data_IF_470737084589
#
_entry.id   IF_470737084589
#
_cell.length_a   1.000
_cell.length_b   1.000
_cell.length_c   1.000
_cell.angle_alpha   90.00
_cell.angle_beta   90.00
_cell.angle_gamma   90.00
#
_symmetry.space_group_name_H-M   'P 1'
#
loop_
_entity.id
_entity.type
_entity.pdbx_description
1 polymer ?
#
# COMPACT_ATOMS: atom_id res chain seq x y z
N UNK A 1 10.72 -20.39 2.66
CA UNK A 1 9.09 -20.02 2.59
C UNK A 1 8.29 -20.17 2.26
N UNK A 2 7.10 -20.55 2.06
CA UNK A 2 5.73 -20.65 1.08
C UNK A 2 5.02 -19.42 2.08
N UNK A 3 4.54 -18.94 0.48
CA UNK A 3 3.86 -17.61 0.49
C UNK A 3 2.49 -17.62 1.16
N UNK A 4 1.90 -17.09 2.03
CA UNK A 4 0.82 -17.12 2.39
C UNK A 4 -0.34 -17.35 1.02
N UNK A 5 -1.19 -17.77 1.61
CA UNK A 5 -1.97 -18.26 0.56
C UNK A 5 -3.39 -17.21 0.03
N UNK A 6 -3.52 -16.52 1.14
CA UNK A 6 -4.49 -15.19 1.13
C UNK A 6 -3.57 -14.12 1.35
N UNK A 7 -3.71 -13.46 -0.12
CA UNK A 7 -3.06 -11.87 -0.23
C UNK A 7 -3.72 -11.20 -1.07
N UNK A 8 -4.20 -10.52 0.21
CA UNK A 8 -5.74 -9.12 -0.62
C UNK A 8 -4.58 -8.30 -1.21
N UNK A 9 -3.23 -7.48 -1.10
CA UNK A 9 -2.36 -7.26 -1.75
C UNK A 9 -1.13 -7.36 -2.12
N UNK A 10 -0.78 -7.70 -3.13
CA UNK A 10 0.62 -8.51 -3.49
C UNK A 10 1.31 -7.06 -3.19
N UNK A 11 2.28 -7.02 -1.98
CA UNK A 11 3.35 -5.63 -1.84
C UNK A 11 4.82 -6.20 -2.57
N UNK A 12 4.62 -7.37 -2.70
CA UNK A 12 6.53 -7.65 -3.71
C UNK A 12 5.91 -6.98 -4.96
N UNK A 13 4.63 -7.10 -5.62
CA UNK A 13 4.76 -6.40 -6.99
C UNK A 13 4.91 -4.93 -6.66
N UNK A 14 4.38 -4.30 -5.62
CA UNK A 14 4.16 -2.98 -5.46
C UNK A 14 5.93 -2.67 -5.09
N UNK A 15 6.55 -3.48 -4.58
CA UNK A 15 7.83 -2.68 -4.22
C UNK A 15 8.93 -2.89 -5.21
N UNK A 16 8.51 -3.83 -6.21
CA UNK A 16 9.19 -4.24 -7.14
C UNK A 16 8.89 -3.14 -7.93
N UNK A 17 7.78 -2.40 -8.39
CA UNK A 17 7.11 -1.59 -9.48
C UNK A 17 7.82 -0.31 -9.11
N UNK A 18 7.72 -0.04 -7.81
CA UNK A 18 8.32 1.26 -6.79
C UNK A 18 9.07 1.56 -7.59
N UNK A 19 10.11 0.18 -6.93
CA UNK A 19 11.77 0.77 -7.24
C UNK A 19 12.46 0.75 -8.75
N UNK A 20 12.04 -0.56 -9.11
CA UNK A 20 12.09 -0.12 -10.78
C UNK A 20 11.72 1.22 -11.40
N UNK A 21 10.36 2.18 -11.22
CA UNK A 21 10.27 2.80 -11.60
C UNK A 21 11.45 4.42 -11.03
N UNK A 22 11.87 4.18 -9.67
CA UNK A 22 13.07 5.17 -9.39
C UNK A 22 14.02 4.99 -10.01
N UNK A 23 14.46 3.96 -10.13
CA UNK A 23 15.66 3.53 -10.65
C UNK A 23 15.97 4.15 -12.35
N UNK A 24 14.56 3.87 -13.17
CA UNK A 24 14.82 4.26 -13.87
C UNK A 24 14.75 5.70 -14.36
N UNK A 25 14.23 6.47 -13.56
CA UNK A 25 13.95 7.79 -13.31
C UNK A 25 15.10 8.78 -12.46
N UNK A 26 15.52 8.21 -11.54
CA UNK A 26 16.64 9.03 -10.28
C UNK A 26 17.87 8.41 -11.45
N UNK A 27 17.93 8.06 -12.01
CA UNK A 27 19.56 7.10 -12.59
C UNK A 27 20.77 7.13 -11.56
N UNK A 28 20.33 6.46 -10.25
CA UNK A 28 20.86 6.24 -9.07
C UNK A 28 20.55 5.02 -8.70
N UNK A 29 21.57 4.04 -7.98
CA UNK A 29 21.62 2.87 -7.20
C UNK A 29 20.38 3.00 -6.45
N UNK A 30 19.36 2.18 -6.12
CA UNK A 30 18.66 2.48 -4.97
C UNK A 30 18.19 1.15 -4.49
N UNK A 31 17.94 1.71 -3.28
CA UNK A 31 17.93 0.44 -2.33
C UNK A 31 16.61 0.38 -1.52
N UNK A 32 16.18 -0.23 -0.77
CA UNK A 32 15.20 0.17 0.71
C UNK A 32 15.53 0.28 2.03
N UNK A 33 15.22 1.23 2.23
CA UNK A 33 15.76 1.34 3.90
C UNK A 33 15.37 0.22 4.86
N UNK A 34 14.52 -0.16 4.84
CA UNK A 34 14.16 -1.41 5.65
C UNK A 34 15.71 -2.47 5.57
N UNK A 35 16.16 -2.77 4.22
CA UNK A 35 17.03 -3.43 3.86
C UNK A 35 18.25 -3.89 4.91
N UNK A 36 18.59 -4.61 5.27
CA UNK A 36 19.74 -5.15 5.72
C UNK A 36 21.43 -4.96 4.96
N UNK A 37 21.58 -4.16 3.59
CA UNK A 37 22.36 -4.46 3.09
C UNK A 37 23.40 -2.87 2.85
N UNK A 38 24.77 -3.24 2.59
CA UNK A 38 25.66 -2.03 2.39
C UNK A 38 25.52 -0.86 1.96
N UNK A 39 25.36 -0.04 2.76
CA UNK A 39 25.51 1.61 1.69
C UNK A 39 25.91 1.69 -0.05
N UNK A 40 25.33 1.97 -0.70
CA UNK A 40 25.88 2.11 -1.66
C UNK A 40 27.03 3.08 -1.72
N UNK A 41 27.43 3.29 -3.04
CA UNK A 41 28.15 4.39 -3.18
C UNK A 41 26.90 5.41 -3.63
N UNK A 42 27.63 6.94 -3.52
CA UNK A 42 27.07 8.03 -3.61
C UNK A 42 27.62 8.31 -5.49
N UNK A 43 26.26 8.49 -6.14
CA UNK A 43 24.72 8.83 -5.74
C UNK A 43 24.08 7.60 -5.70
N UNK A 44 23.34 7.86 -4.85
CA UNK A 44 22.36 6.97 -4.53
C UNK A 44 20.78 7.16 -3.67
N UNK A 45 19.58 6.38 -4.17
CA UNK A 45 18.56 6.83 -3.41
C UNK A 45 18.01 5.75 -2.14
N UNK A 46 17.36 6.38 -1.27
CA UNK A 46 16.44 5.27 -0.55
C UNK A 46 15.18 5.12 -0.50
N UNK A 47 14.71 3.86 -0.42
CA UNK A 47 12.92 3.75 -0.59
C UNK A 47 12.53 3.55 0.74
N UNK A 48 11.25 4.01 1.33
CA UNK A 48 10.73 3.60 2.56
C UNK A 48 9.52 3.70 2.43
N UNK A 49 8.56 2.82 2.64
CA UNK A 49 7.27 2.95 2.80
C UNK A 49 7.04 3.03 4.17
N UNK A 50 6.76 4.33 4.97
CA UNK A 50 6.47 4.71 6.62
C UNK A 50 5.70 3.88 6.72
N UNK A 51 5.84 3.07 8.48
CA UNK A 51 5.04 2.63 9.26
C UNK A 51 3.79 3.31 10.07
N UNK A 52 3.00 2.75 9.62
CA UNK A 52 1.54 3.21 10.45
C UNK A 52 0.89 4.23 8.85
N UNK A 53 1.70 4.72 8.38
CA UNK A 53 0.34 5.30 6.98
C UNK A 53 -0.06 4.18 5.94
N UNK A 54 -0.53 3.25 6.25
CA UNK A 54 -1.33 2.64 5.80
C UNK A 54 -2.58 2.19 6.26
N UNK A 55 -3.63 3.00 5.66
CA UNK A 55 -4.96 3.88 6.24
C UNK A 55 -5.79 2.28 5.49
N UNK A 56 -6.57 1.86 6.35
CA UNK A 56 -7.67 0.92 6.25
C UNK A 56 -8.83 2.25 4.73
N UNK A 57 -8.87 3.09 4.64
CA UNK A 57 -9.88 4.16 4.02
C UNK A 57 -10.64 3.63 4.46
N UNK A 58 -12.00 4.23 3.45
CA UNK A 58 -13.50 3.56 3.57
C UNK A 58 -13.86 2.29 4.25
N UNK A 59 -14.75 1.49 4.77
CA UNK A 59 -15.22 0.14 4.30
C UNK A 59 -14.85 -0.63 3.31
N UNK A 60 -14.77 -1.71 3.71
CA UNK A 60 -14.83 -2.76 2.42
C UNK A 60 -15.85 -2.89 1.83
N UNK A 61 -16.01 -2.88 0.46
CA UNK A 61 -17.10 -3.02 -0.15
C UNK A 61 -16.91 -5.07 -0.44
N UNK A 62 -18.22 -5.49 -0.37
CA UNK A 62 -19.02 -7.05 -0.29
C UNK A 62 -19.42 -6.87 -1.43
N UNK A 63 -18.83 -8.07 -2.74
CA UNK A 63 -19.62 -8.12 -3.84
C UNK A 63 -19.71 -9.47 -4.18
N UNK A 64 -21.36 -9.89 -4.61
CA UNK A 64 -21.18 -11.48 -4.76
C UNK A 64 -21.08 -11.64 -6.20
N UNK A 65 -20.01 -12.17 -6.92
CA UNK A 65 -19.42 -12.63 -8.27
C UNK A 65 -21.19 -13.27 -9.04
N UNK A 66 -20.81 -13.56 -9.96
CA UNK A 66 -21.79 -14.30 -10.94
C UNK A 66 -21.55 -15.62 -10.41
N UNK A 67 -20.43 -16.34 -10.21
CA UNK A 67 -20.16 -17.48 -9.87
C UNK A 67 -20.41 -18.20 -8.67
N UNK A 68 -20.75 -17.18 -7.84
CA UNK A 68 -21.32 -17.25 -6.66
C UNK A 68 -20.59 -17.32 -5.32
N UNK A 69 -19.48 -16.73 -5.84
CA UNK A 69 -17.95 -16.39 -4.82
C UNK A 69 -18.47 -14.76 -4.25
N UNK A 70 -17.66 -14.57 -2.89
CA UNK A 70 -17.76 -13.48 -2.33
C UNK A 70 -16.66 -12.53 -2.57
N UNK A 71 -16.67 -11.41 -3.59
CA UNK A 71 -15.27 -10.61 -3.58
C UNK A 71 -15.29 -9.09 -2.43
N UNK A 72 -14.47 -9.06 -1.48
CA UNK A 72 -14.11 -8.08 -0.51
C UNK A 72 -13.18 -6.95 -1.51
N UNK A 73 -13.57 -5.83 -1.41
CA UNK A 73 -13.17 -4.90 -2.56
C UNK A 73 -12.47 -3.76 -1.33
N UNK A 74 -10.89 -3.29 -0.72
CA UNK A 74 -11.04 -1.80 -0.15
C UNK A 74 -9.83 -1.15 -0.28
N UNK A 75 -10.17 0.18 -0.76
CA UNK A 75 -9.16 0.90 -0.75
C UNK A 75 -8.02 0.94 0.43
N UNK A 76 -6.87 1.21 0.13
CA UNK A 76 -5.47 1.14 1.01
C UNK A 76 -4.82 1.92 0.27
N UNK A 77 -4.43 3.16 1.65
CA UNK A 77 -3.48 4.28 1.01
C UNK A 77 -1.88 3.99 1.55
N UNK A 78 -0.75 4.20 1.44
CA UNK A 78 0.52 4.63 1.94
C UNK A 78 1.42 5.55 1.80
N UNK A 79 1.92 6.22 2.33
CA UNK A 79 3.62 6.75 1.79
C UNK A 79 4.71 6.28 1.39
N UNK A 80 5.17 6.03 0.74
CA UNK A 80 6.97 6.61 -0.01
C UNK A 80 7.23 7.33 -0.08
N UNK A 81 7.78 7.77 1.22
CA UNK A 81 9.48 7.80 1.48
C UNK A 81 10.21 7.77 0.84
N UNK A 82 11.00 8.97 -0.65
CA UNK A 82 11.94 9.04 -1.77
C UNK A 82 13.05 9.68 -0.68
N UNK A 83 14.18 8.89 -1.09
CA UNK A 83 15.67 9.66 -0.45
C UNK A 83 16.75 9.49 -1.35
N UNK A 84 16.97 10.62 -2.10
CA UNK A 84 18.64 10.79 -3.12
C UNK A 84 19.34 11.89 -1.81
N UNK A 85 20.95 10.69 -1.90
CA UNK A 85 21.63 10.95 -1.37
C UNK A 85 22.95 11.14 -2.13
N UNK A 86 23.74 12.83 -2.31
CA UNK A 86 24.75 13.03 -3.44
C UNK A 86 26.32 13.22 -2.45
N UNK A 87 27.12 12.68 -2.31
CA UNK A 87 28.20 12.86 -1.85
C UNK A 87 28.93 14.19 -2.42
N UNK A 88 29.52 14.50 -1.48
CA UNK A 88 30.65 16.12 -1.72
C UNK A 88 31.47 15.72 -2.63
N UNK A 89 31.69 14.44 -3.72
CA UNK A 89 32.72 14.25 -4.15
C UNK A 89 32.04 13.47 -5.75
N UNK A 90 30.29 12.91 -5.51
CA UNK A 90 29.92 12.52 -6.19
C UNK A 90 29.32 13.20 -7.29
N UNK A 91 29.46 14.32 -7.22
CA UNK A 91 29.40 15.98 -8.35
C UNK A 91 29.93 17.18 -7.96
N UNK A 92 30.25 18.03 -8.97
CA UNK A 92 30.58 18.77 -8.84
C UNK A 92 29.43 20.27 -8.13
N UNK A 93 28.51 19.80 -8.10
CA UNK A 93 27.21 20.41 -7.27
C UNK A 93 26.14 19.39 -6.77
N UNK A 94 26.34 18.92 -5.93
CA UNK A 94 26.09 17.92 -5.05
C UNK A 94 24.43 18.22 -4.87
N UNK A 95 24.45 19.96 -4.47
CA UNK A 95 22.79 20.48 -4.09
C UNK A 95 21.72 20.45 -5.04
N UNK A 96 22.27 20.87 -6.53
CA UNK A 96 21.52 21.25 -8.15
C UNK A 96 21.47 19.18 -8.43
N UNK A 97 22.74 18.41 -8.38
CA UNK A 97 22.35 17.60 -8.67
C UNK A 97 20.93 16.56 -7.65
N UNK A 98 21.08 16.48 -6.62
CA UNK A 98 20.65 15.96 -5.29
C UNK A 98 18.90 16.52 -5.94
N UNK A 99 18.77 17.80 -6.07
CA UNK A 99 17.36 18.41 -6.09
C UNK A 99 16.79 18.07 -7.65
N UNK A 100 17.96 18.42 -8.98
CA UNK A 100 17.19 17.79 -10.36
C UNK A 100 17.24 16.26 -10.21
N UNK A 101 17.13 15.57 -9.60
CA UNK A 101 16.98 14.04 -9.62
C UNK A 101 15.43 14.01 -8.91
N UNK A 102 15.29 14.59 -7.71
CA UNK A 102 14.20 14.97 -7.11
C UNK A 102 13.13 15.24 -8.24
N UNK A 103 13.70 16.07 -8.73
CA UNK A 103 12.25 16.98 -9.41
C UNK A 103 11.87 16.20 -10.92
N UNK A 104 12.97 14.75 -11.31
CA UNK A 104 12.83 14.39 -11.94
C UNK A 104 11.98 13.18 -11.98
N UNK A 105 12.06 12.64 -10.40
CA UNK A 105 11.12 11.40 -10.28
C UNK A 105 9.36 12.00 -9.95
N UNK A 106 9.27 13.37 -9.65
CA UNK A 106 8.43 14.25 -9.57
C UNK A 106 7.80 14.18 -10.65
N UNK A 107 8.20 14.57 -11.41
CA UNK A 107 7.41 14.84 -13.36
C UNK A 107 7.42 13.58 -13.79
N UNK A 108 8.30 12.58 -13.66
CA UNK A 108 7.89 11.74 -14.16
C UNK A 108 6.99 10.78 -13.71
N UNK A 109 5.75 11.33 -12.52
CA UNK A 109 4.34 10.77 -12.50
C UNK A 109 3.58 11.44 -13.72
N UNK A 110 4.20 12.41 -14.54
CA UNK A 110 3.14 13.05 -15.63
C UNK A 110 3.43 11.85 -16.81
N UNK A 111 4.46 11.37 -16.89
CA UNK A 111 4.15 10.28 -18.46
C UNK A 111 3.42 9.10 -18.08
N UNK A 112 2.87 9.04 -19.36
CA UNK A 112 2.07 7.82 -19.47
C UNK A 112 2.64 6.32 -19.45
N UNK A 113 3.81 6.30 -19.30
CA UNK A 113 4.13 4.61 -19.59
C UNK A 113 4.39 4.68 -17.80
N UNK A 114 5.15 5.11 -17.19
CA UNK A 114 5.18 5.38 -15.84
C UNK A 114 4.19 5.37 -15.48
N UNK A 115 2.57 5.91 -15.26
CA UNK A 115 1.32 5.81 -14.83
C UNK A 115 0.99 4.31 -15.49
N UNK A 116 1.16 3.85 -16.42
CA UNK A 116 0.49 2.68 -17.09
C UNK A 116 1.92 1.40 -15.97
N UNK A 117 2.79 1.48 -16.00
CA UNK A 117 3.47 0.32 -15.05
C UNK A 117 2.64 0.27 -13.71
N UNK A 118 2.56 1.39 -13.16
CA UNK A 118 2.13 1.66 -11.61
C UNK A 118 0.61 0.82 -11.55
N UNK A 119 -0.40 1.23 -12.83
CA UNK A 119 -1.59 0.55 -12.69
C UNK A 119 -1.86 -0.51 -12.90
N UNK A 120 -0.81 -1.23 -13.87
CA UNK A 120 -0.53 -2.58 -13.73
C UNK A 120 -0.21 -3.37 -12.53
N UNK A 121 0.72 -2.92 -11.73
CA UNK A 121 0.58 -2.99 -10.21
C UNK A 121 -0.24 -2.57 -9.11
N UNK A 122 -1.48 -2.26 -9.54
CA UNK A 122 -3.34 -1.83 -8.88
C UNK A 122 -2.71 -0.53 -8.07
N UNK A 123 -1.29 0.32 -8.49
CA UNK A 123 -1.31 1.51 -7.84
C UNK A 123 -1.53 2.47 -8.36
N UNK A 124 -2.39 3.30 -7.86
CA UNK A 124 -2.57 4.96 -8.23
C UNK A 124 -2.00 6.12 -7.31
N UNK A 125 -1.70 7.21 -7.46
CA UNK A 125 -1.20 7.87 -7.09
C UNK A 125 -2.23 8.92 -6.79
N UNK A 126 -2.07 9.26 -5.45
CA UNK A 126 -3.16 10.18 -4.93
C UNK A 126 -2.75 11.73 -4.59
N UNK A 127 -1.36 11.83 -4.11
CA UNK A 127 -0.74 12.69 -3.60
C UNK A 127 0.76 12.86 -3.86
N UNK A 128 1.42 14.41 -3.67
CA UNK A 128 3.10 14.00 -3.89
C UNK A 128 3.26 15.72 -2.44
N UNK A 129 4.16 15.33 -2.01
CA UNK A 129 4.82 16.30 -0.75
C UNK A 129 6.09 17.57 -1.75
N UNK A 130 5.97 18.11 -1.43
CA UNK A 130 7.58 18.82 -1.99
C UNK A 130 8.76 18.40 -1.83
N UNK A 131 9.48 18.52 -2.90
CA UNK A 131 10.81 18.25 -2.89
C UNK A 131 11.87 19.45 -1.86
N UNK A 132 11.60 18.59 -0.56
CA UNK A 132 12.81 19.30 0.68
C UNK A 132 14.30 18.97 0.45
N UNK A 133 14.72 19.59 0.69
CA UNK A 133 16.01 19.77 0.72
C UNK A 133 16.69 19.17 2.13
N UNK A 134 17.23 18.36 2.61
CA UNK A 134 17.33 17.73 3.73
C UNK A 134 18.98 17.41 3.80
N UNK A 135 19.71 18.41 4.23
CA UNK A 135 21.17 17.96 4.21
C UNK A 135 21.30 17.87 5.33
N UNK A 136 22.57 16.72 5.28
CA UNK A 136 23.49 15.50 6.34
C UNK A 136 24.55 15.55 6.69
N UNK A 137 25.20 16.13 7.88
CA UNK A 137 26.73 16.24 8.08
C UNK A 137 26.72 14.85 8.60
N UNK A 138 28.09 14.16 7.89
CA UNK A 138 28.76 13.20 8.62
C UNK A 138 30.36 12.73 8.57
N UNK A 139 30.83 13.28 9.80
CA UNK A 139 31.97 13.46 10.59
C UNK A 139 32.34 14.89 9.41
N UNK A 140 32.57 15.12 8.93
CA UNK A 140 33.64 16.63 8.52
C UNK A 140 32.58 16.70 6.93
N UNK A 141 32.05 16.21 6.63
CA UNK A 141 31.73 16.11 5.24
C UNK A 141 30.04 16.32 4.85
N UNK A 142 29.46 17.39 4.46
CA UNK A 142 27.89 17.08 4.31
C UNK A 142 27.49 16.75 2.95
N UNK A 143 26.45 15.65 3.11
CA UNK A 143 26.18 14.87 2.03
C UNK A 143 24.70 15.85 1.88
N UNK A 144 24.74 16.16 0.49
CA UNK A 144 23.03 16.79 -0.10
C UNK A 144 21.99 15.59 -0.03
N UNK A 145 20.90 15.72 0.58
CA UNK A 145 19.97 14.85 0.85
C UNK A 145 18.81 15.77 0.44
N UNK A 146 18.02 14.85 -1.28
CA UNK A 146 16.80 15.11 -1.53
C UNK A 146 15.54 14.42 -0.44
N UNK A 147 14.09 14.80 -0.37
CA UNK A 147 13.76 14.13 -0.16
C UNK A 147 12.08 14.69 -0.56
N UNK A 148 11.49 13.66 -1.29
CA UNK A 148 10.05 13.45 -1.77
C UNK A 148 9.01 12.38 -1.14
N UNK A 149 7.75 12.80 -0.60
CA UNK A 149 6.99 12.51 -0.06
C UNK A 149 6.02 11.63 -0.93
N UNK A 150 5.43 10.51 -1.55
CA UNK A 150 4.10 10.49 -2.73
C UNK A 150 3.44 9.12 -1.49
N UNK A 151 2.07 9.68 -1.62
CA UNK A 151 1.01 9.34 -1.16
C UNK A 151 0.65 8.44 -2.42
N UNK A 152 0.68 6.85 -2.16
CA UNK A 152 0.00 6.19 -3.26
C UNK A 152 -1.13 5.31 -2.81
N UNK A 153 -2.22 4.66 -3.32
CA UNK A 153 -3.60 4.11 -3.25
C UNK A 153 -3.46 2.73 -3.76
N UNK A 154 -3.83 1.72 -3.47
CA UNK A 154 -4.24 0.63 -3.73
C UNK A 154 -5.11 -0.33 -3.24
N UNK A 155 -5.76 -1.12 -4.07
CA UNK A 155 -7.16 -2.11 -3.78
C UNK A 155 -6.58 -3.60 -3.07
N UNK A 156 -6.92 -3.73 -2.05
CA UNK A 156 -7.23 -4.95 -1.43
C UNK A 156 -8.41 -5.20 -1.97
N UNK A 157 -8.07 -6.95 -2.45
CA UNK A 157 -9.13 -7.52 -3.14
C UNK A 157 -8.79 -9.03 -2.99
N UNK A 158 -9.73 -9.67 -1.65
CA UNK A 158 -10.48 -10.78 -1.66
C UNK A 158 -11.62 -11.80 -2.34
N UNK A 159 -11.08 -13.03 -2.14
CA UNK A 159 -12.16 -13.62 -3.38
C UNK A 159 -12.03 -14.70 -2.63
N UNK A 160 -13.35 -15.03 -1.53
CA UNK A 160 -13.58 -16.40 -0.90
C UNK A 160 -14.60 -17.02 -1.81
N UNK A 161 -13.85 -18.27 -2.85
CA UNK A 161 -14.66 -19.44 -3.04
C UNK A 161 -15.44 -20.18 -2.48
N UNK A 162 -16.27 -20.64 -2.02
CA UNK A 162 -17.21 -21.91 -1.26
C UNK A 162 -17.73 -20.65 -0.23
N UNK A 163 -17.95 -19.54 -0.42
CA UNK A 163 -18.81 -18.35 0.17
C UNK A 163 -20.58 -19.05 0.40
N UNK A 164 -21.11 -19.74 1.63
CA UNK A 164 -22.18 -19.78 1.61
C UNK A 164 -23.18 -19.16 0.75
N UNK A 165 -23.31 -19.92 -0.11
CA UNK A 165 -24.93 -19.19 -0.90
C UNK A 165 -26.05 -18.83 -0.36
N UNK A 166 -25.89 -17.56 -0.02
CA UNK A 166 -26.90 -16.57 0.57
C UNK A 166 -28.60 -17.22 -0.04
N UNK A 167 -28.61 -18.05 -1.00
CA UNK A 167 -29.61 -18.94 -1.74
C UNK A 167 -30.23 -19.89 -0.54
N UNK A 168 -29.14 -20.41 0.39
CA UNK A 168 -29.74 -21.63 1.16
C UNK A 168 -30.39 -21.08 2.51
N UNK A 169 -31.48 -21.28 2.75
CA UNK A 169 -32.39 -20.92 4.00
C UNK A 169 -31.84 -21.95 4.86
N UNK A 170 -30.85 -22.35 5.05
CA UNK A 170 -30.25 -22.63 6.19
C UNK A 170 -29.15 -22.15 6.91
N UNK A 171 -28.79 -20.80 6.11
CA UNK A 171 -27.75 -19.90 6.74
C UNK A 171 -28.30 -19.31 7.54
N UNK A 172 -29.49 -19.12 7.53
CA UNK A 172 -30.12 -18.15 8.88
C UNK A 172 -30.91 -18.67 9.95
N UNK A 173 -31.24 -19.78 10.02
CA UNK A 173 -31.72 -20.90 10.97
C UNK A 173 -31.16 -21.40 12.17
N UNK A 174 -29.78 -20.66 12.28
CA UNK A 174 -28.97 -20.74 13.57
C UNK A 174 -28.23 -19.26 13.77
N UNK A 175 -29.13 -18.26 14.00
CA UNK A 175 -28.24 -17.04 14.91
C UNK A 175 -28.92 -17.31 16.29
N UNK A 176 -27.57 -17.93 16.98
CA UNK A 176 -27.56 -18.03 18.43
C UNK A 176 -26.89 -16.47 18.99
N UNK A 177 -27.89 -15.38 19.01
CA UNK A 177 -26.95 -14.51 19.55
C UNK A 177 -27.11 -14.30 21.34
N UNK A 178 -26.17 -14.56 21.82
CA UNK A 178 -25.79 -14.64 23.63
C UNK A 178 -25.60 -13.13 23.67
N UNK A 179 -26.52 -12.44 24.05
CA UNK A 179 -26.28 -11.03 24.49
C UNK A 179 -25.94 -11.23 26.41
N UNK A 180 -24.64 -11.31 27.03
CA UNK A 180 -24.49 -11.45 28.37
C UNK A 180 -24.35 -10.04 28.95
N UNK A 181 -25.90 -9.35 29.43
CA UNK A 181 -25.92 -8.51 29.99
C UNK A 181 -25.85 -8.08 31.06
N UNK A 182 -24.86 -7.62 31.87
CA UNK A 182 -24.60 -7.71 33.48
C UNK A 182 -25.78 -7.93 34.28
N UNK A 183 -25.82 -8.81 34.87
CA UNK A 183 -26.55 -9.55 35.81
C UNK A 183 -28.12 -10.42 35.65
N UNK A 184 -28.38 -11.03 34.14
CA UNK A 184 -29.34 -11.83 34.32
C UNK A 184 -28.77 -12.51 32.28
N UNK A 185 -29.30 -13.86 32.15
CA UNK A 185 -28.83 -14.29 31.10
C UNK A 185 -29.91 -14.20 30.50
N UNK A 186 -30.65 -13.16 28.98
CA UNK A 186 -31.28 -13.49 28.29
C UNK A 186 -31.21 -13.93 27.43
N UNK A 187 -31.17 -15.21 26.73
CA UNK A 187 -31.67 -16.09 26.00
C UNK A 187 -32.96 -15.67 24.85
N UNK A 188 -32.43 -14.78 23.84
CA UNK A 188 -33.43 -14.67 23.09
C UNK A 188 -33.89 -15.41 21.85
N UNK A 189 -34.98 -16.87 22.48
CA UNK A 189 -35.13 -17.35 21.45
C UNK A 189 -36.36 -16.74 19.87
N UNK A 190 -35.62 -16.76 18.86
CA UNK A 190 -36.43 -16.30 17.83
C UNK A 190 -37.05 -18.03 17.31
N UNK A 191 -38.21 -17.28 17.51
CA UNK A 191 -39.01 -18.96 16.93
C UNK A 191 -39.56 -18.64 15.23
N UNK A 192 -39.14 -19.87 14.73
CA UNK A 192 -39.23 -19.91 13.21
C UNK A 192 -40.58 -19.26 12.87
N UNK A 193 -41.75 -19.56 13.56
CA UNK A 193 -43.22 -19.09 13.42
C UNK A 193 -43.51 -17.45 12.87
N UNK A 194 -42.55 -16.88 12.57
CA UNK A 194 -42.81 -15.56 12.72
C UNK A 194 -42.83 -15.29 10.84
N UNK A 195 -41.99 -16.33 10.17
CA UNK A 195 -41.42 -16.01 8.80
C UNK A 195 -41.98 -17.59 7.95
N UNK A 196 -42.79 -17.95 8.18
CA UNK A 196 -43.76 -18.46 7.09
C UNK A 196 -44.54 -17.13 6.41
N UNK A 197 -44.20 -17.26 5.13
CA UNK A 197 -44.81 -16.67 4.17
C UNK A 197 -45.93 -17.02 3.61
N UNK A 198 -46.60 -17.69 4.38
CA UNK A 198 -48.25 -18.38 3.59
C UNK A 198 -49.22 -18.60 4.63
N UNK A 199 -48.80 -18.02 5.78
CA UNK A 199 -49.58 -17.83 7.15
C UNK A 199 -50.31 -16.66 7.14
#
# INVERSE_FOLDING_TARGET
MTAPAFRPIDWRLIRDTLWQWFVDVSGCETIWADQSAPQPAYPYASLNILPGTIDAGALDEERIQDDGSLLIVGPRDFVLSCQIHVGPDASDDPYCDSRMRADAVVSSLGIPEFRYRMRAANLGIRDRGPVQMLDLEVGTEWIKRAQVDFRFGTMSNVAIKDWPNLSDPGWFSKVEATANLTGAPASIQWNDELLDPNA
#
